data_IF_815531576231
#
_entry.id   IF_815531576231
#
_cell.length_a   1.000
_cell.length_b   1.000
_cell.length_c   1.000
_cell.angle_alpha   90.00
_cell.angle_beta   90.00
_cell.angle_gamma   90.00
#
_symmetry.space_group_name_H-M   'P 1'
#
loop_
_entity.id
_entity.type
_entity.pdbx_description
1 polymer ?
#
# COMPACT_ATOMS: atom_id res chain seq x y z
N UNK A 1 9.98 18.10 -20.29
CA UNK A 1 10.47 17.32 -21.63
C UNK A 1 10.41 15.90 -20.99
N UNK A 2 10.98 15.58 -19.92
CA UNK A 2 11.30 14.36 -19.63
C UNK A 2 9.98 13.22 -19.81
N UNK A 3 9.08 13.73 -18.75
CA UNK A 3 7.75 12.84 -18.78
C UNK A 3 7.12 12.86 -19.98
N UNK A 4 7.26 13.41 -21.02
CA UNK A 4 6.85 13.42 -22.36
C UNK A 4 7.17 12.22 -23.30
N UNK A 5 8.43 12.04 -22.75
CA UNK A 5 9.47 11.36 -23.69
C UNK A 5 9.11 10.11 -23.13
N UNK A 6 9.09 9.49 -21.53
CA UNK A 6 8.99 8.35 -21.06
C UNK A 6 7.46 7.86 -21.35
N UNK A 7 5.82 8.91 -21.74
CA UNK A 7 4.85 8.47 -22.15
C UNK A 7 4.62 8.01 -23.88
N UNK A 8 5.57 8.17 -24.23
CA UNK A 8 6.03 8.21 -25.64
C UNK A 8 6.83 6.13 -26.24
N UNK A 9 7.68 6.63 -25.04
CA UNK A 9 8.56 4.90 -25.18
C UNK A 9 7.81 4.25 -24.46
N UNK A 10 6.78 4.57 -23.36
CA UNK A 10 5.84 3.50 -22.86
C UNK A 10 5.08 2.80 -24.28
N UNK A 11 4.20 4.13 -24.80
CA UNK A 11 3.31 3.74 -25.95
C UNK A 11 3.80 2.94 -26.99
N UNK A 12 4.59 3.33 -27.51
CA UNK A 12 5.80 2.71 -28.89
C UNK A 12 6.03 1.00 -27.79
N UNK A 13 6.59 0.39 -26.94
CA UNK A 13 6.76 -0.64 -26.20
C UNK A 13 5.30 -1.57 -26.04
N UNK A 14 4.19 -0.97 -25.52
CA UNK A 14 2.58 -1.22 -25.39
C UNK A 14 2.35 -2.01 -27.20
N UNK A 15 2.87 -0.88 -28.05
CA UNK A 15 2.34 -1.26 -28.89
C UNK A 15 2.93 -2.16 -29.96
N UNK A 16 4.23 -2.83 -29.65
CA UNK A 16 5.16 -3.72 -30.05
C UNK A 16 4.85 -4.83 -28.93
N UNK A 17 4.63 -4.93 -28.24
CA UNK A 17 4.22 -5.89 -27.44
C UNK A 17 2.86 -6.91 -27.71
N UNK A 18 1.79 -5.38 -27.84
CA UNK A 18 0.70 -6.08 -28.41
C UNK A 18 0.44 -6.95 -29.95
N UNK A 19 1.96 -6.60 -30.96
CA UNK A 19 1.61 -7.78 -31.60
C UNK A 19 2.28 -8.68 -31.65
N UNK A 20 2.61 -9.06 -29.91
CA UNK A 20 3.54 -10.20 -29.70
C UNK A 20 2.80 -11.30 -28.68
N UNK A 21 1.15 -10.96 -29.01
CA UNK A 21 0.49 -11.67 -27.84
C UNK A 21 0.14 -11.29 -26.17
N UNK A 22 0.99 -9.83 -26.15
CA UNK A 22 0.64 -9.07 -24.79
C UNK A 22 -0.66 -8.28 -24.91
N UNK A 23 -1.27 -8.10 -23.43
CA UNK A 23 -2.62 -7.71 -22.88
C UNK A 23 -2.69 -6.76 -21.91
N UNK A 24 -3.15 -6.10 -22.46
CA UNK A 24 -3.32 -5.26 -20.79
C UNK A 24 -4.09 -5.90 -19.89
N UNK A 25 -3.81 -6.13 -18.08
CA UNK A 25 -3.76 -6.67 -17.02
C UNK A 25 -3.80 -6.12 -15.97
N UNK A 26 -3.99 -6.44 -14.98
CA UNK A 26 -4.50 -5.59 -13.59
C UNK A 26 -3.71 -6.25 -12.81
N UNK A 27 -2.87 -5.45 -11.87
CA UNK A 27 -2.04 -6.49 -10.66
C UNK A 27 -3.12 -5.75 -9.54
N UNK A 28 -3.77 -5.99 -8.83
CA UNK A 28 -4.34 -5.81 -7.76
C UNK A 28 -3.51 -5.22 -6.64
N UNK A 29 -2.96 -4.06 -6.15
CA UNK A 29 -2.45 -4.39 -4.65
C UNK A 29 -3.74 -4.45 -3.06
N UNK A 30 -4.53 -4.57 -3.41
CA UNK A 30 -5.48 -3.79 -2.56
C UNK A 30 -6.19 -2.86 -1.89
N UNK A 31 -7.68 -2.87 -0.81
CA UNK A 31 -7.80 -1.54 -0.72
C UNK A 31 -7.96 -1.56 0.68
N UNK A 32 -8.85 -0.58 1.26
CA UNK A 32 -9.15 -0.30 2.35
C UNK A 32 -9.83 1.12 2.46
N UNK A 33 -11.02 1.18 3.53
CA UNK A 33 -12.24 2.11 3.46
C UNK A 33 -12.89 1.72 5.07
N UNK A 34 -13.54 2.85 5.23
CA UNK A 34 -14.96 2.91 5.90
C UNK A 34 -15.93 2.41 5.38
N UNK A 35 -16.91 2.33 5.85
CA UNK A 35 -18.11 2.01 5.81
C UNK A 35 -18.89 2.68 4.84
N UNK A 36 -18.39 3.90 4.30
CA UNK A 36 -18.74 5.26 3.36
C UNK A 36 -18.19 4.93 1.87
N UNK A 37 -16.73 4.71 1.93
CA UNK A 37 -16.18 4.69 1.26
C UNK A 37 -14.45 3.93 1.16
N UNK A 38 -14.38 3.01 0.25
CA UNK A 38 -13.31 2.19 0.07
C UNK A 38 -11.76 2.97 -0.99
N UNK A 39 -10.62 3.44 -0.50
CA UNK A 39 -9.60 3.21 -1.50
C UNK A 39 -9.11 1.91 -2.13
N UNK A 40 -9.27 2.17 -3.28
CA UNK A 40 -8.56 0.67 -4.23
C UNK A 40 -7.35 1.11 -5.26
N UNK A 41 -6.73 -0.17 -5.09
CA UNK A 41 -4.99 0.27 -5.36
C UNK A 41 -4.67 -0.90 -6.52
N UNK A 42 -4.80 -0.37 -7.42
CA UNK A 42 -3.63 -2.04 -8.78
C UNK A 42 -2.95 -0.85 -9.83
N UNK A 43 -2.42 -1.95 -10.39
CA UNK A 43 -1.42 -1.32 -11.72
C UNK A 43 -1.81 -1.85 -13.02
N UNK A 44 -2.10 -1.40 -14.21
CA UNK A 44 -2.43 -1.95 -15.97
C UNK A 44 -0.58 -2.11 -15.97
N UNK A 45 -1.00 -3.72 -16.56
CA UNK A 45 0.84 -3.75 -17.00
C UNK A 45 -0.08 -4.74 -18.37
N UNK A 46 1.28 -4.47 -19.13
CA UNK A 46 0.93 -5.62 -20.34
C UNK A 46 1.42 -7.33 -20.00
N UNK A 47 0.91 -8.39 -19.91
CA UNK A 47 0.64 -9.66 -19.55
C UNK A 47 0.41 -10.65 -21.33
N UNK A 48 1.29 -11.71 -21.00
CA UNK A 48 0.47 -12.70 -21.94
C UNK A 48 -0.05 -13.37 -21.58
N UNK A 49 -1.38 -13.63 -22.59
CA UNK A 49 -2.37 -14.26 -22.47
C UNK A 49 -3.07 -15.34 -21.55
N UNK A 50 -1.50 -15.94 -21.33
CA UNK A 50 -1.91 -17.68 -20.81
C UNK A 50 -1.09 -17.44 -19.35
N UNK A 51 -0.63 -15.91 -18.81
CA UNK A 51 0.05 -16.34 -17.44
C UNK A 51 -1.28 -16.27 -16.55
N UNK A 52 -1.75 -17.19 -15.95
CA UNK A 52 -2.66 -17.54 -15.18
C UNK A 52 -2.21 -16.20 -13.99
N UNK A 53 -2.67 -16.32 -13.07
CA UNK A 53 -2.96 -15.54 -11.60
C UNK A 53 -1.44 -15.51 -10.90
N UNK A 54 -0.39 -16.48 -10.98
CA UNK A 54 0.95 -16.57 -10.83
C UNK A 54 1.97 -15.76 -11.10
N UNK A 55 1.94 -15.20 -12.66
CA UNK A 55 2.84 -15.04 -13.25
C UNK A 55 4.01 -13.78 -12.58
N UNK A 56 3.09 -12.93 -12.16
CA UNK A 56 4.08 -12.02 -11.08
C UNK A 56 4.62 -12.31 -9.92
N UNK A 57 3.74 -13.45 -9.64
CA UNK A 57 4.75 -14.73 -7.88
C UNK A 57 5.31 -15.04 -8.83
N UNK A 58 5.92 -15.69 -9.82
CA UNK A 58 6.63 -16.52 -10.46
C UNK A 58 7.97 -15.78 -11.19
N UNK A 59 7.99 -14.45 -11.48
CA UNK A 59 8.42 -13.83 -11.95
C UNK A 59 9.41 -12.94 -10.89
N UNK A 60 11.19 -13.46 -11.01
CA UNK A 60 11.86 -13.28 -10.19
C UNK A 60 12.58 -11.79 -10.49
N UNK A 61 12.40 -10.96 -9.17
CA UNK A 61 13.14 -9.71 -8.73
C UNK A 61 12.55 -8.80 -9.99
N UNK A 62 14.18 -8.53 -10.27
CA UNK A 62 14.18 -6.91 -11.28
C UNK A 62 13.01 -7.27 -12.77
N UNK A 63 12.48 -8.22 -13.34
CA UNK A 63 11.68 -8.17 -13.95
C UNK A 63 10.19 -7.77 -14.04
N UNK A 64 10.11 -7.58 -12.53
CA UNK A 64 8.51 -6.89 -12.16
C UNK A 64 8.89 -5.51 -12.61
N UNK A 65 10.07 -5.20 -12.67
CA UNK A 65 9.98 -3.91 -12.94
C UNK A 65 9.62 -3.34 -14.73
N UNK A 66 10.06 -3.51 -15.31
CA UNK A 66 10.39 -4.07 -16.59
C UNK A 66 9.11 -4.58 -17.37
N UNK A 67 8.20 -4.49 -16.46
CA UNK A 67 6.77 -5.01 -17.41
C UNK A 67 6.04 -3.51 -18.20
N UNK A 68 6.04 -3.18 -19.17
CA UNK A 68 5.40 -2.55 -20.03
C UNK A 68 3.99 -1.79 -19.36
N UNK A 69 4.11 -0.57 -18.86
CA UNK A 69 2.45 -0.01 -18.22
C UNK A 69 2.11 0.80 -19.36
N UNK A 70 0.64 0.25 -18.87
CA UNK A 70 0.04 0.47 -19.98
C UNK A 70 -0.83 2.10 -19.48
N UNK A 71 -0.38 3.33 -20.05
CA UNK A 71 -1.43 4.75 -19.63
C UNK A 71 -2.64 4.84 -19.55
N UNK A 72 -3.64 5.18 -19.21
CA UNK A 72 -4.73 6.07 -19.59
C UNK A 72 -5.48 4.65 -19.94
N UNK A 73 -5.12 3.59 -19.72
CA UNK A 73 -6.27 2.12 -19.52
C UNK A 73 -7.21 2.22 -18.52
N UNK A 74 -8.36 2.06 -19.69
CA UNK A 74 -9.75 2.49 -18.83
C UNK A 74 -10.03 1.16 -18.63
N UNK A 75 -10.28 1.41 -16.93
CA UNK A 75 -10.85 0.28 -16.27
C UNK A 75 -12.14 -0.06 -15.41
N UNK A 76 -13.01 -0.32 -15.34
CA UNK A 76 -13.90 -1.15 -14.52
C UNK A 76 -13.73 -1.61 -12.94
N UNK A 77 -14.19 -0.62 -11.78
CA UNK A 77 -13.79 -1.30 -10.62
C UNK A 77 -15.63 -1.58 -10.15
N UNK A 78 -15.38 -2.65 -9.17
CA UNK A 78 -16.38 -3.08 -8.84
C UNK A 78 -16.58 -3.66 -7.35
N UNK A 79 -17.01 -2.81 -6.60
CA UNK A 79 -16.80 -2.40 -4.95
C UNK A 79 -18.64 -3.09 -4.37
N UNK A 80 -18.84 -4.44 -3.81
CA UNK A 80 -19.90 -4.84 -3.51
C UNK A 80 -20.88 -4.00 -4.39
N UNK A 81 -21.96 -2.83 -4.03
CA UNK A 81 -23.20 -2.44 -4.88
C UNK A 81 -22.78 -1.45 -5.94
N UNK A 82 -21.49 -1.36 -5.78
CA UNK A 82 -20.53 -0.15 -6.55
C UNK A 82 -19.74 -0.38 -7.60
N UNK A 83 -20.47 0.62 -8.87
CA UNK A 83 -19.47 0.29 -10.16
C UNK A 83 -18.99 1.63 -10.67
N UNK A 84 -17.64 1.90 -10.66
CA UNK A 84 -17.29 3.12 -11.24
C UNK A 84 -15.55 2.45 -12.48
N UNK A 85 -15.91 3.40 -13.38
CA UNK A 85 -15.19 3.72 -14.60
C UNK A 85 -14.23 4.91 -13.69
N UNK A 86 -12.99 4.08 -13.67
CA UNK A 86 -11.33 4.67 -13.60
C UNK A 86 -10.43 4.80 -14.86
N UNK A 87 -9.25 5.45 -15.05
CA UNK A 87 -8.21 5.33 -15.76
C UNK A 87 -6.93 5.42 -15.54
N UNK A 88 -5.85 4.82 -15.78
CA UNK A 88 -4.99 4.64 -15.38
C UNK A 88 -4.18 5.61 -15.34
N UNK A 89 -3.21 6.16 -14.61
CA UNK A 89 -2.23 7.15 -14.41
C UNK A 89 -1.24 7.08 -15.55
N UNK A 90 -0.21 7.96 -15.64
CA UNK A 90 0.75 7.62 -16.57
C UNK A 90 1.86 6.47 -16.37
N UNK A 91 1.98 6.22 -15.21
CA UNK A 91 2.36 4.83 -14.49
C UNK A 91 1.90 4.05 -14.86
N UNK A 92 0.31 3.30 -14.94
CA UNK A 92 -0.46 2.63 -15.50
C UNK A 92 -1.49 2.34 -13.93
N UNK A 93 -0.57 3.10 -13.25
CA UNK A 93 -1.59 3.14 -11.91
C UNK A 93 -3.30 3.50 -11.91
N UNK A 94 -3.66 2.81 -10.66
CA UNK A 94 -5.36 3.19 -10.45
C UNK A 94 -5.50 3.65 -8.93
N UNK A 95 -5.25 4.74 -8.97
CA UNK A 95 -5.72 4.86 -7.26
C UNK A 95 -7.37 5.44 -7.18
N UNK A 96 -7.96 4.67 -6.78
CA UNK A 96 -9.29 5.65 -6.73
C UNK A 96 -10.25 5.14 -5.64
N UNK A 97 -11.08 6.31 -4.85
CA UNK A 97 -11.81 5.78 -4.04
C UNK A 97 -13.20 5.71 -4.40
N UNK A 98 -13.81 4.92 -3.66
CA UNK A 98 -15.20 4.68 -4.12
C UNK A 98 -16.25 4.44 -2.80
N UNK A 99 -17.45 5.44 -3.53
CA UNK A 99 -18.01 5.78 -2.35
C UNK A 99 -19.56 4.76 -2.61
N UNK A 100 -20.27 4.30 -1.39
CA UNK A 100 -21.85 3.76 -1.38
C UNK A 100 -21.07 2.38 -1.84
N UNK A 101 -20.04 1.60 -1.39
CA UNK A 101 -20.22 0.46 -1.87
C UNK A 101 -21.40 -0.41 -0.97
N UNK A 102 -21.85 -0.12 -0.13
CA UNK A 102 -22.60 -0.91 0.83
C UNK A 102 -22.10 -2.14 1.21
N UNK A 103 -20.96 -2.12 1.83
CA UNK A 103 -20.43 -3.11 2.53
C UNK A 103 -20.17 -3.17 3.65
N UNK A 104 -20.46 -4.08 4.95
CA UNK A 104 -20.11 -4.14 5.63
C UNK A 104 -18.56 -4.23 6.57
N UNK A 105 -18.41 -4.42 7.57
CA UNK A 105 -16.91 -4.15 8.18
C UNK A 105 -16.47 -5.71 8.24
N UNK A 106 -15.30 -6.17 7.59
CA UNK A 106 -14.53 -6.92 7.34
C UNK A 106 -13.74 -6.94 6.23
N UNK A 107 -13.17 -7.98 5.39
CA UNK A 107 -12.51 -8.37 4.72
C UNK A 107 -14.00 -8.97 3.31
N UNK A 108 -13.37 -8.21 2.31
CA UNK A 108 -14.42 -8.07 1.04
C UNK A 108 -13.65 -8.41 -0.05
N UNK A 109 -14.01 -8.96 -1.34
CA UNK A 109 -13.76 -9.33 -2.41
C UNK A 109 -14.01 -7.77 -3.12
N UNK A 110 -13.48 -7.06 -4.68
CA UNK A 110 -13.34 -6.05 -4.88
C UNK A 110 -12.96 -6.43 -5.87
N UNK A 111 -13.41 -6.04 -7.24
CA UNK A 111 -12.49 -6.32 -8.70
C UNK A 111 -12.20 -4.91 -9.69
N UNK A 112 -11.01 -5.54 -10.24
CA UNK A 112 -10.50 -4.17 -11.10
C UNK A 112 -10.76 -4.86 -12.39
N UNK A 113 -11.35 -4.27 -13.74
CA UNK A 113 -11.33 -4.93 -15.11
C UNK A 113 -10.45 -3.82 -16.25
N UNK A 114 -9.66 -4.57 -16.76
CA UNK A 114 -9.64 -3.76 -17.82
C UNK A 114 -10.30 -3.71 -19.05
N UNK A 115 -11.09 -2.52 -19.88
CA UNK A 115 -11.67 -2.24 -20.23
C UNK A 115 -11.39 -1.87 -21.52
N UNK A 116 -12.10 -2.31 -22.81
CA UNK A 116 -12.00 -2.25 -24.12
C UNK A 116 -12.34 -0.84 -24.66
N UNK A 117 -12.17 -0.18 -25.22
CA UNK A 117 -12.27 1.37 -25.93
C UNK A 117 -13.71 1.01 -26.41
N UNK A 118 -14.96 0.04 -26.99
CA UNK A 118 -15.88 -0.24 -27.41
C UNK A 118 -16.66 -0.78 -26.08
N UNK A 119 -16.00 -0.97 -25.14
CA UNK A 119 -16.93 -1.47 -23.66
C UNK A 119 -16.98 -0.18 -23.43
N UNK A 120 -16.22 0.91 -23.12
CA UNK A 120 -16.16 2.70 -22.33
C UNK A 120 -17.38 2.98 -23.32
N UNK A 121 -17.50 3.22 -24.89
CA UNK A 121 -18.35 4.02 -25.55
C UNK A 121 -20.10 2.70 -25.31
N UNK A 122 -20.32 1.46 -25.23
CA UNK A 122 -21.23 0.48 -24.72
C UNK A 122 -22.01 1.37 -23.38
N UNK A 123 -20.76 1.57 -22.53
CA UNK A 123 -21.57 2.57 -21.58
C UNK A 123 -21.91 3.80 -21.40
N UNK A 124 -22.04 4.16 -22.55
CA UNK A 124 -22.57 5.15 -22.79
C UNK A 124 -21.56 6.90 -22.23
N UNK A 125 -20.47 6.84 -22.10
CA UNK A 125 -19.46 7.34 -21.54
C UNK A 125 -18.48 7.65 -23.23
N UNK A 126 -18.37 8.85 -23.83
CA UNK A 126 -18.09 9.15 -24.44
C UNK A 126 -16.49 9.20 -23.98
N UNK A 127 -14.94 9.26 -25.06
CA UNK A 127 -14.00 9.57 -24.43
C UNK A 127 -13.60 10.40 -23.73
N UNK A 128 -14.14 11.74 -24.59
CA UNK A 128 -14.01 13.20 -24.00
C UNK A 128 -14.63 13.47 -22.68
N UNK A 129 -15.79 12.62 -22.30
CA UNK A 129 -16.36 13.35 -21.40
C UNK A 129 -15.34 12.10 -19.74
N UNK A 130 -15.31 11.20 -20.90
CA UNK A 130 -14.61 9.54 -19.51
C UNK A 130 -13.43 10.79 -18.90
N UNK A 131 -12.38 11.27 -20.08
CA UNK A 131 -11.11 11.99 -19.76
C UNK A 131 -11.63 13.47 -19.08
N UNK A 132 -12.68 14.02 -19.15
CA UNK A 132 -12.59 15.18 -18.46
C UNK A 132 -13.28 14.96 -16.97
N UNK A 133 -14.01 13.47 -16.86
CA UNK A 133 -14.64 12.45 -15.75
C UNK A 133 -13.33 12.56 -14.66
N UNK A 134 -12.32 11.73 -15.50
CA UNK A 134 -10.92 11.19 -14.49
C UNK A 134 -10.53 12.86 -13.90
N UNK A 135 -10.26 13.64 -14.42
CA UNK A 135 -9.62 15.00 -14.11
C UNK A 135 -10.87 15.52 -12.81
N UNK A 136 -11.88 15.66 -13.17
CA UNK A 136 -12.94 16.42 -12.37
C UNK A 136 -13.14 15.48 -11.20
N UNK A 137 -13.54 14.15 -11.55
CA UNK A 137 -14.20 13.25 -10.32
C UNK A 137 -13.51 12.05 -9.80
N UNK A 138 -12.95 12.61 -8.55
CA UNK A 138 -12.53 11.53 -7.70
C UNK A 138 -13.33 11.06 -7.18
N UNK A 139 -14.76 11.49 -7.23
CA UNK A 139 -16.16 10.87 -7.26
C UNK A 139 -16.65 10.22 -8.20
N UNK A 140 -16.55 9.48 -8.78
CA UNK A 140 -17.08 8.74 -9.64
C UNK A 140 -18.63 8.21 -9.79
N UNK A 141 -19.06 8.85 -10.79
CA UNK A 141 -20.42 8.27 -10.88
C UNK A 141 -20.97 7.10 -11.63
N UNK A 142 -22.12 6.38 -10.38
CA UNK A 142 -22.75 4.55 -10.48
C UNK A 142 -22.81 4.90 -12.06
N UNK A 143 -22.04 3.30 -12.65
CA UNK A 143 -22.44 2.94 -13.80
C UNK A 143 -23.42 1.90 -13.93
N UNK A 144 -24.11 2.14 -14.72
CA UNK A 144 -25.42 0.80 -14.87
C UNK A 144 -24.81 -0.49 -15.19
N UNK A 145 -25.23 -1.83 -14.19
CA UNK A 145 -24.77 -3.01 -14.55
C UNK A 145 -24.76 -2.71 -16.19
N UNK A 146 -23.42 -3.88 -16.96
CA UNK A 146 -23.09 -4.04 -17.68
C UNK A 146 -24.36 -5.15 -18.50
N UNK A 147 -24.53 -5.00 -19.71
CA UNK A 147 -25.48 -5.94 -20.42
C UNK A 147 -24.71 -7.51 -20.72
N UNK A 148 -24.77 -8.27 -20.20
CA UNK A 148 -23.90 -9.40 -20.91
C UNK A 148 -23.45 -9.94 -22.21
N UNK A 149 -23.90 -9.11 -22.63
CA UNK A 149 -23.05 -8.72 -24.22
C UNK A 149 -21.34 -7.85 -23.95
N UNK A 150 -20.85 -7.60 -22.81
CA UNK A 150 -20.26 -6.98 -22.24
C UNK A 150 -18.81 -8.18 -22.79
N UNK A 151 -19.88 -9.38 -22.14
CA UNK A 151 -18.46 -11.13 -21.78
C UNK A 151 -18.38 -11.48 -23.16
N UNK A 152 -19.02 -11.04 -24.38
CA UNK A 152 -19.24 -11.83 -25.10
C UNK A 152 -17.65 -12.07 -26.13
N UNK A 153 -17.42 -12.92 -26.47
CA UNK A 153 -16.19 -13.04 -27.60
C UNK A 153 -15.88 -12.48 -28.31
N UNK A 154 -14.05 -11.68 -27.75
CA UNK A 154 -14.44 -10.60 -29.14
C UNK A 154 -13.40 -11.60 -30.26
N UNK A 155 -13.62 -10.47 -31.33
CA UNK A 155 -14.47 -10.91 -32.65
C UNK A 155 -12.45 -10.35 -32.67
N UNK A 156 -11.47 -11.67 -34.12
CA UNK A 156 -10.51 -11.33 -34.33
C UNK A 156 -9.90 -10.19 -34.61
N UNK A 157 -8.28 -10.15 -33.68
CA UNK A 157 -7.82 -9.06 -33.82
C UNK A 157 -8.30 -7.12 -33.12
N UNK A 158 -8.95 -7.57 -32.20
CA UNK A 158 -9.65 -6.42 -30.77
C UNK A 158 -8.46 -7.03 -29.80
N UNK A 159 -7.89 -6.28 -29.12
CA UNK A 159 -7.34 -5.80 -27.36
C UNK A 159 -8.70 -6.43 -26.78
N UNK A 160 -8.54 -7.77 -26.36
CA UNK A 160 -9.38 -8.43 -25.70
C UNK A 160 -9.84 -7.50 -23.63
N UNK A 161 -11.04 -7.21 -23.62
CA UNK A 161 -11.22 -6.69 -22.12
C UNK A 161 -10.76 -8.02 -21.11
N UNK A 162 -9.77 -7.58 -20.24
CA UNK A 162 -9.24 -8.22 -19.45
C UNK A 162 -10.45 -9.33 -18.40
N UNK A 163 -10.16 -10.06 -18.23
CA UNK A 163 -10.92 -10.74 -17.24
C UNK A 163 -10.69 -10.16 -15.81
N UNK A 164 -11.99 -9.74 -15.31
CA UNK A 164 -11.99 -9.13 -13.79
C UNK A 164 -10.77 -9.54 -12.52
N UNK A 165 -10.26 -8.91 -12.35
CA UNK A 165 -8.77 -9.45 -11.22
C UNK A 165 -9.44 -9.36 -9.79
N UNK A 166 -9.74 -9.87 -8.83
CA UNK A 166 -9.98 -9.92 -7.46
C UNK A 166 -9.14 -9.16 -6.69
N UNK A 167 -9.67 -7.95 -5.70
CA UNK A 167 -8.37 -7.31 -5.54
C UNK A 167 -9.36 -7.39 -3.41
N UNK A 168 -8.80 -7.79 -2.40
CA UNK A 168 -8.82 -8.17 -0.92
C UNK A 168 -8.91 -6.45 -1.21
N UNK A 169 -9.93 -6.27 -0.32
CA UNK A 169 -10.72 -5.04 0.52
C UNK A 169 -10.68 -5.14 2.05
N UNK A 170 -10.64 -4.23 2.71
CA UNK A 170 -10.62 -3.91 4.53
C UNK A 170 -11.49 -3.05 4.44
N UNK A 171 -12.67 -3.54 5.23
CA UNK A 171 -13.93 -1.86 5.32
C UNK A 171 -14.02 -2.04 6.74
N UNK A 172 -13.49 -1.14 7.88
CA UNK A 172 -13.61 -0.53 8.97
C UNK A 172 -14.58 0.03 9.29
N UNK A 173 -14.89 -0.62 10.62
CA UNK A 173 -15.63 -0.23 11.05
C UNK A 173 -15.93 1.10 11.99
N UNK A 174 -16.71 1.73 11.75
CA UNK A 174 -17.39 3.19 11.79
C UNK A 174 -17.05 3.22 13.77
N UNK A 175 -17.30 2.40 14.27
CA UNK A 175 -16.58 1.58 15.65
C UNK A 175 -15.66 1.09 16.24
N UNK A 176 -14.78 1.37 15.09
CA UNK A 176 -13.33 0.63 15.44
C UNK A 176 -12.49 2.13 15.65
N UNK A 177 -12.03 1.99 17.62
CA UNK A 177 -11.58 2.79 17.63
C UNK A 177 -9.52 2.76 17.63
N UNK A 178 -9.25 1.69 17.45
CA UNK A 178 -7.90 1.47 17.42
C UNK A 178 -7.09 1.14 16.16
N UNK A 179 -5.87 1.00 15.43
CA UNK A 179 -5.51 0.32 14.63
C UNK A 179 -3.96 0.67 14.42
N UNK A 180 -3.14 0.07 13.74
CA UNK A 180 -1.89 0.13 13.66
C UNK A 180 -1.09 0.45 12.64
N UNK A 181 0.27 1.28 12.27
CA UNK A 181 0.62 1.24 11.11
C UNK A 181 2.01 0.91 11.21
N UNK A 182 2.43 -0.09 10.60
CA UNK A 182 3.89 -1.02 10.83
C UNK A 182 4.67 -0.41 8.99
N UNK A 183 6.15 0.16 9.68
CA UNK A 183 6.76 0.09 8.68
C UNK A 183 7.40 -1.47 8.30
N UNK A 184 7.94 -1.43 7.09
CA UNK A 184 8.06 -3.06 6.75
C UNK A 184 10.08 -2.89 7.06
N UNK A 185 10.58 -2.36 6.45
CA UNK A 185 12.19 -2.13 6.16
C UNK A 185 12.81 -2.35 7.72
N UNK A 186 13.23 -2.84 8.07
CA UNK A 186 14.27 -2.96 9.44
C UNK A 186 12.96 -2.95 10.65
N UNK A 187 12.16 -3.11 10.67
CA UNK A 187 10.38 -3.15 11.71
C UNK A 187 10.16 -4.48 11.70
N UNK A 188 9.27 -4.99 10.49
CA UNK A 188 9.20 -6.02 10.27
C UNK A 188 9.74 -7.34 9.96
N UNK A 189 11.08 -6.77 8.97
CA UNK A 189 11.79 -7.10 8.12
C UNK A 189 13.41 -7.02 8.10
N UNK A 190 13.95 -7.87 8.42
CA UNK A 190 15.75 -7.70 8.36
C UNK A 190 16.39 -6.80 7.16
N UNK A 191 16.88 -5.96 6.92
CA UNK A 191 17.41 -5.27 6.07
C UNK A 191 18.66 -4.94 6.13
N UNK A 192 19.36 -6.18 5.69
CA UNK A 192 21.13 -5.73 5.39
C UNK A 192 21.61 -5.68 4.22
N UNK A 193 21.38 -4.40 4.23
CA UNK A 193 21.66 -3.70 2.81
C UNK A 193 22.39 -2.36 3.20
N UNK A 194 23.31 -2.38 3.31
CA UNK A 194 24.87 -0.74 3.07
C UNK A 194 23.59 0.02 2.31
N UNK A 195 23.78 1.09 3.28
CA UNK A 195 22.91 2.42 2.61
C UNK A 195 23.96 2.96 0.77
N UNK A 196 24.84 2.43 1.01
CA UNK A 196 25.97 3.02 -0.24
C UNK A 196 25.08 2.13 -1.93
N UNK A 197 24.73 1.02 -1.35
CA UNK A 197 23.94 0.42 -2.80
C UNK A 197 22.45 1.00 -3.28
N UNK A 198 22.26 2.40 -2.83
CA UNK A 198 21.06 3.03 -3.78
C UNK A 198 21.15 2.98 -5.30
N UNK A 199 21.92 2.43 -6.22
CA UNK A 199 21.80 2.15 -7.06
C UNK A 199 21.74 0.62 -6.92
N UNK A 200 21.70 -0.34 -6.32
CA UNK A 200 21.66 -1.50 -6.42
C UNK A 200 19.59 -1.89 -5.98
N UNK A 201 18.81 -1.05 -6.13
CA UNK A 201 17.25 -0.95 -5.64
C UNK A 201 16.81 -2.33 -6.56
N UNK A 202 17.56 -2.86 -7.45
CA UNK A 202 17.11 -3.80 -8.44
C UNK A 202 17.52 -5.57 -7.48
N UNK A 203 18.36 -5.10 -6.97
CA UNK A 203 18.87 -6.14 -5.85
C UNK A 203 18.22 -7.03 -4.80
N UNK A 204 17.27 -5.57 -4.40
CA UNK A 204 16.34 -6.05 -3.08
C UNK A 204 15.48 -7.01 -3.47
N UNK A 205 14.53 -7.13 -4.61
CA UNK A 205 13.58 -8.06 -4.68
C UNK A 205 13.86 -9.51 -5.23
N UNK A 206 15.09 -10.12 -5.42
CA UNK A 206 15.95 -11.65 -5.41
C UNK A 206 15.85 -12.06 -4.14
N UNK A 207 15.93 -10.64 -3.15
CA UNK A 207 16.62 -11.68 -1.86
C UNK A 207 15.20 -11.10 -1.05
N UNK A 208 14.10 -10.99 -1.31
CA UNK A 208 12.72 -10.94 -0.16
C UNK A 208 12.51 -11.68 0.39
N UNK A 209 12.39 -13.18 -0.97
CA UNK A 209 12.26 -14.02 0.15
C UNK A 209 13.25 -14.84 0.68
N UNK A 210 14.31 -14.23 1.09
CA UNK A 210 15.66 -14.80 2.01
C UNK A 210 15.62 -14.01 3.47
N UNK A 211 14.80 -13.01 3.46
CA UNK A 211 15.22 -12.37 4.34
C UNK A 211 14.18 -12.72 5.51
N UNK A 212 15.23 -12.47 6.55
CA UNK A 212 14.33 -13.17 7.71
C UNK A 212 13.34 -11.83 8.89
N UNK A 213 12.60 -12.34 9.32
CA UNK A 213 11.65 -11.76 10.44
C UNK A 213 12.45 -11.32 11.15
N UNK A 214 12.24 -10.06 11.84
CA UNK A 214 12.45 -9.65 12.80
C UNK A 214 11.88 -10.41 14.34
N UNK A 215 12.54 -10.52 15.44
CA UNK A 215 12.08 -11.39 16.29
C UNK A 215 10.98 -10.86 17.18
N UNK A 216 10.26 -11.21 17.55
CA UNK A 216 8.57 -11.07 18.36
C UNK A 216 7.76 -9.85 17.37
N UNK A 217 8.14 -9.91 16.34
CA UNK A 217 7.43 -8.06 15.85
C UNK A 217 5.70 -9.37 15.32
N UNK A 218 6.06 -10.29 14.53
CA UNK A 218 4.97 -11.13 14.71
C UNK A 218 3.56 -10.84 15.57
N UNK A 219 4.29 -11.78 16.49
CA UNK A 219 3.70 -11.81 17.69
C UNK A 219 3.24 -10.78 18.58
N UNK A 220 3.97 -9.25 18.71
CA UNK A 220 3.58 -7.87 18.38
C UNK A 220 2.50 -7.70 18.30
N UNK A 221 2.41 -7.41 16.47
CA UNK A 221 1.58 -6.78 15.98
C UNK A 221 0.31 -7.60 15.80
N UNK A 222 0.22 -9.24 16.22
CA UNK A 222 -0.78 -9.71 16.52
C UNK A 222 -1.85 -10.05 17.19
N UNK A 223 -0.81 -9.38 18.55
CA UNK A 223 -1.27 -9.55 19.77
C UNK A 223 -1.87 -7.91 20.40
N UNK A 224 -1.51 -7.13 19.20
CA UNK A 224 -2.12 -5.41 19.46
C UNK A 224 -3.43 -5.25 18.62
N UNK A 225 -3.73 -6.27 17.35
CA UNK A 225 -4.65 -6.55 16.65
C UNK A 225 -5.68 -6.99 17.05
N UNK A 226 -5.36 -8.08 17.85
CA UNK A 226 -6.42 -8.64 18.18
C UNK A 226 -7.01 -8.35 19.57
N UNK A 227 -5.95 -7.88 20.39
CA UNK A 227 -6.44 -7.54 21.84
C UNK A 227 -7.67 -6.68 21.85
N UNK A 228 -7.23 -5.66 20.61
CA UNK A 228 -7.88 -4.20 20.58
C UNK A 228 -9.47 -4.69 19.57
N UNK A 229 -9.89 -5.69 19.10
CA UNK A 229 -10.99 -6.17 18.54
C UNK A 229 -11.99 -6.40 19.34
N UNK A 230 -11.91 -5.72 20.99
CA UNK A 230 -13.28 -6.11 22.21
C UNK A 230 -13.83 -4.92 21.96
N UNK A 231 -13.95 -3.96 21.02
CA UNK A 231 -14.77 -2.87 20.93
C UNK A 231 -16.23 -3.01 20.70
N UNK A 232 -16.83 -2.46 21.53
CA UNK A 232 -18.26 -2.96 21.24
C UNK A 232 -18.83 -2.30 20.00
N UNK A 233 -19.66 -3.23 19.24
CA UNK A 233 -20.43 -3.44 18.00
C UNK A 233 -19.26 -3.20 16.62
N UNK A 234 -17.93 -3.98 17.21
CA UNK A 234 -16.99 -4.47 16.26
C UNK A 234 -17.30 -6.33 16.54
N UNK A 235 -17.97 -7.04 14.85
CA UNK A 235 -18.00 -8.28 15.09
C UNK A 235 -16.90 -9.16 15.49
N UNK A 236 -17.64 -9.90 16.58
CA UNK A 236 -16.35 -11.08 17.39
C UNK A 236 -15.14 -11.92 16.42
N UNK A 237 -14.43 -11.53 16.57
CA UNK A 237 -13.32 -12.68 15.92
C UNK A 237 -12.40 -11.32 14.47
N UNK A 238 -13.26 -9.93 14.46
CA UNK A 238 -12.59 -9.08 13.80
C UNK A 238 -11.19 -8.65 14.55
N UNK A 239 -9.55 -8.51 13.74
CA UNK A 239 -9.07 -7.74 14.26
C UNK A 239 -8.81 -6.15 13.71
N UNK A 240 -8.25 -5.63 14.78
CA UNK A 240 -8.60 -4.29 14.38
C UNK A 240 -7.15 -4.13 13.36
N UNK A 241 -7.74 -2.88 12.44
CA UNK A 241 -6.90 -2.58 11.31
C UNK A 241 -5.57 -2.48 11.51
N UNK A 242 -4.69 -2.89 9.91
CA UNK A 242 -3.26 -3.04 10.22
C UNK A 242 -2.62 -2.50 8.96
N UNK A 243 -2.09 -1.54 8.47
CA UNK A 243 -1.30 -0.49 7.29
C UNK A 243 0.17 -1.22 7.28
N UNK A 244 0.58 -1.45 6.28
CA UNK A 244 2.49 -1.81 6.19
C UNK A 244 2.56 -0.64 5.56
N UNK A 245 3.31 0.37 6.27
CA UNK A 245 3.69 1.30 5.27
C UNK A 245 5.00 1.89 5.01
N UNK A 246 5.36 2.10 3.88
CA UNK A 246 7.10 1.47 3.23
C UNK A 246 7.44 2.70 1.90
N UNK A 247 8.12 2.73 2.17
CA UNK A 247 8.77 3.30 0.86
C UNK A 247 9.20 2.92 0.25
N UNK A 248 9.19 1.53 -0.11
CA UNK A 248 9.06 0.86 -0.93
C UNK A 248 7.85 0.27 -2.28
N UNK A 249 8.58 -0.11 -3.68
CA UNK A 249 7.58 0.07 -4.67
C UNK A 249 6.32 -0.74 -4.74
N UNK A 250 5.27 -0.34 -5.11
CA UNK A 250 3.79 -1.26 -5.12
C UNK A 250 4.38 -2.47 -6.22
N UNK A 251 5.42 -2.49 -6.88
CA UNK A 251 5.44 -4.07 -7.64
C UNK A 251 6.03 -4.73 -6.64
N UNK A 252 6.76 -4.32 -5.38
CA UNK A 252 6.90 -5.69 -4.65
C UNK A 252 6.59 -6.22 -3.47
N UNK A 253 5.11 -5.73 -3.69
CA UNK A 253 3.66 -6.19 -2.53
C UNK A 253 3.43 -7.74 -2.48
N UNK A 254 3.18 -8.35 -3.93
CA UNK A 254 2.99 -9.32 -4.34
C UNK A 254 4.12 -10.31 -3.28
N UNK A 255 5.36 -9.88 -2.75
CA UNK A 255 6.67 -10.86 -2.22
C UNK A 255 6.57 -10.03 -1.04
N UNK A 256 6.81 -9.04 -0.42
CA UNK A 256 6.57 -8.95 0.53
C UNK A 256 5.10 -9.32 1.55
N UNK A 257 4.00 -9.52 1.01
CA UNK A 257 2.69 -9.91 1.05
C UNK A 257 2.89 -11.59 1.46
N UNK A 258 3.79 -12.13 0.60
CA UNK A 258 3.94 -13.82 0.95
C UNK A 258 5.37 -13.98 1.85
N UNK A 259 5.83 -12.92 2.63
CA UNK A 259 6.33 -12.85 3.28
C UNK A 259 5.98 -12.77 4.75
N UNK A 260 5.25 -11.77 4.43
CA UNK A 260 4.38 -11.20 6.23
C UNK A 260 3.46 -12.41 6.55
N UNK A 261 2.77 -13.27 5.35
CA UNK A 261 1.86 -14.23 5.25
C UNK A 261 2.67 -15.64 5.92
N UNK A 262 4.07 -16.26 5.39
CA UNK A 262 4.93 -16.77 5.55
C UNK A 262 5.02 -16.67 7.25
N UNK A 263 5.71 -15.43 7.71
CA UNK A 263 6.56 -15.44 8.64
C UNK A 263 4.93 -15.01 9.79
N UNK A 264 3.95 -15.03 9.86
CA UNK A 264 2.76 -15.21 10.85
C UNK A 264 2.35 -13.78 11.24
N UNK A 265 2.63 -12.59 10.08
CA UNK A 265 2.01 -11.55 10.14
C UNK A 265 0.51 -11.43 10.08
N UNK A 266 0.22 -10.23 10.83
CA UNK A 266 -1.53 -10.14 10.70
C UNK A 266 -1.64 -9.69 9.25
N UNK A 267 -3.05 -9.97 8.43
CA UNK A 267 -3.12 -9.17 6.96
C UNK A 267 -3.54 -8.14 7.32
N UNK A 268 -3.14 -7.48 6.41
CA UNK A 268 -3.10 -5.92 6.30
C UNK A 268 -3.05 -5.02 4.83
N UNK A 269 -3.48 -3.93 5.14
CA UNK A 269 -3.94 -2.76 3.89
C UNK A 269 -1.96 -2.59 3.95
N UNK A 270 -1.35 -2.43 2.49
CA UNK A 270 -0.07 -1.84 2.01
C UNK A 270 -0.27 -0.14 1.47
N UNK A 271 0.71 0.74 1.39
CA UNK A 271 0.92 1.58 1.75
C UNK A 271 2.41 2.06 0.99
N UNK A 272 2.12 1.89 -0.35
CA UNK A 272 3.46 1.92 -0.60
C UNK A 272 4.21 2.77 -1.96
N UNK A 273 5.33 3.33 -2.44
CA UNK A 273 5.63 4.23 -3.25
C UNK A 273 5.71 3.35 -4.94
N UNK A 274 5.00 5.13 -5.75
CA UNK A 274 4.90 5.00 -7.21
C UNK A 274 6.98 5.11 -7.33
N UNK A 275 6.77 4.07 -7.84
CA UNK A 275 8.38 4.30 -8.26
C UNK A 275 8.75 4.07 -10.09
N UNK A 276 9.12 4.89 -10.76
CA UNK A 276 9.16 5.11 -11.92
C UNK A 276 8.86 6.52 -12.94
N UNK A 277 9.29 7.12 -14.06
CA UNK A 277 9.33 8.09 -14.72
C UNK A 277 7.93 8.85 -14.42
N UNK A 278 7.03 8.67 -13.60
CA UNK A 278 5.74 9.25 -13.74
C UNK A 278 5.76 10.48 -13.45
N UNK A 279 4.50 10.73 -13.76
CA UNK A 279 4.00 12.19 -13.45
C UNK A 279 4.53 13.49 -12.43
N UNK A 280 5.78 12.98 -11.76
CA UNK A 280 6.17 13.96 -10.84
C UNK A 280 7.37 13.92 -10.71
N UNK A 281 8.19 13.44 -11.10
CA UNK A 281 9.72 13.34 -11.67
C UNK A 281 10.25 11.86 -11.11
N UNK A 282 11.51 11.53 -10.81
CA UNK A 282 12.19 10.31 -10.95
C UNK A 282 12.46 9.98 -9.61
N UNK A 283 12.52 11.15 -8.39
CA UNK A 283 12.71 11.33 -6.70
C UNK A 283 11.02 11.29 -5.93
N UNK A 284 10.52 10.46 -6.08
CA UNK A 284 9.07 10.94 -4.62
C UNK A 284 10.38 10.49 -3.41
N UNK A 285 10.27 11.68 -2.55
CA UNK A 285 11.01 11.68 -1.18
C UNK A 285 10.78 10.55 -0.41
N UNK A 286 10.68 9.46 0.33
CA UNK A 286 10.38 8.39 0.92
C UNK A 286 9.52 8.79 1.85
N UNK A 287 10.54 9.97 3.11
CA UNK A 287 9.90 10.76 3.73
C UNK A 287 8.37 11.20 3.62
N UNK A 288 7.98 12.15 2.65
CA UNK A 288 7.28 12.72 2.18
C UNK A 288 6.00 12.21 1.94
N UNK A 289 6.20 10.56 0.93
CA UNK A 289 5.65 9.15 0.76
C UNK A 289 4.69 8.94 2.35
N UNK A 290 5.45 8.68 3.51
CA UNK A 290 5.08 8.33 4.50
C UNK A 290 4.19 9.51 5.66
N UNK A 291 4.81 10.96 5.49
CA UNK A 291 3.92 12.07 5.65
C UNK A 291 2.20 11.91 5.16
N UNK A 292 2.28 12.07 4.04
CA UNK A 292 1.10 11.95 3.16
C UNK A 292 0.34 10.59 3.33
N UNK A 293 0.57 9.61 3.43
CA UNK A 293 -0.09 8.40 3.74
C UNK A 293 -0.54 8.76 4.91
N UNK A 294 0.24 9.42 6.13
CA UNK A 294 -0.49 9.40 7.91
C UNK A 294 -1.76 9.92 7.58
N UNK A 295 -1.34 11.17 7.17
CA UNK A 295 -1.88 12.23 6.84
C UNK A 295 -3.34 11.84 6.07
N UNK A 296 -3.24 10.69 5.18
CA UNK A 296 -4.48 10.36 4.70
C UNK A 296 -5.29 9.61 5.51
N UNK A 297 -4.54 8.71 6.31
CA UNK A 297 -5.65 7.76 6.68
C UNK A 297 -6.12 8.64 8.27
N UNK A 298 -5.40 10.02 8.43
CA UNK A 298 -6.23 10.41 9.45
C UNK A 298 -7.38 11.31 9.14
N UNK A 299 -7.38 11.58 7.81
CA UNK A 299 -8.86 11.90 7.28
C UNK A 299 -9.62 11.51 6.93
N UNK A 300 -9.33 9.82 6.51
CA UNK A 300 -10.22 8.56 6.27
C UNK A 300 -10.72 7.84 7.30
N UNK A 301 -10.18 7.91 8.53
CA UNK A 301 -10.18 7.27 9.66
C UNK A 301 -10.45 8.50 11.19
N UNK A 302 -11.05 9.28 11.10
CA UNK A 302 -10.65 10.44 12.57
C UNK A 302 -11.20 10.17 13.16
N UNK A 303 -12.01 9.09 13.36
CA UNK A 303 -12.13 8.00 14.68
C UNK A 303 -11.45 7.20 15.13
N UNK A 304 -10.21 6.59 14.23
CA UNK A 304 -9.49 6.02 14.69
C UNK A 304 -7.89 6.15 15.19
N UNK A 305 -7.38 5.64 16.57
CA UNK A 305 -6.27 5.88 17.02
C UNK A 305 -5.00 5.06 16.29
N UNK A 306 -4.60 5.46 16.02
CA UNK A 306 -3.10 4.48 15.32
C UNK A 306 -2.00 4.18 16.25
N UNK A 307 -1.21 3.00 16.25
CA UNK A 307 -0.17 2.85 16.93
C UNK A 307 1.20 3.03 16.09
N UNK A 308 1.45 3.83 16.17
CA UNK A 308 2.60 3.82 14.78
C UNK A 308 4.18 3.18 15.57
N UNK A 309 4.46 1.85 14.57
CA UNK A 309 5.51 1.25 14.58
C UNK A 309 6.39 1.31 13.50
N UNK A 310 7.73 1.52 14.31
CA UNK A 310 8.80 1.96 13.05
C UNK A 310 10.43 1.45 14.04
N UNK A 311 11.40 2.05 13.21
CA UNK A 311 12.63 1.85 13.53
C UNK A 311 13.27 3.34 13.93
N UNK A 312 14.57 2.85 14.23
CA UNK A 312 15.10 3.80 14.30
C UNK A 312 16.31 4.07 13.18
N UNK A 313 16.28 3.26 12.75
CA UNK A 313 17.50 3.32 11.56
C UNK A 313 17.05 4.11 10.50
N UNK A 314 16.03 5.07 10.21
CA UNK A 314 15.47 5.73 8.70
C UNK A 314 14.59 6.99 10.21
N UNK A 315 13.89 7.21 9.22
CA UNK A 315 13.08 9.20 9.42
C UNK A 315 11.69 8.70 10.05
N UNK A 316 11.62 7.43 10.49
CA UNK A 316 10.40 6.94 11.35
C UNK A 316 9.98 8.02 12.41
N UNK A 317 11.04 7.91 13.32
CA UNK A 317 11.25 9.09 14.73
C UNK A 317 10.63 10.54 14.42
N UNK A 318 11.14 11.23 13.20
CA UNK A 318 10.96 12.64 12.75
C UNK A 318 9.32 12.28 12.25
N UNK A 319 9.11 11.46 11.20
CA UNK A 319 7.60 11.62 10.60
C UNK A 319 6.47 11.53 11.59
N UNK A 320 6.65 10.15 12.74
CA UNK A 320 5.73 9.84 13.44
C UNK A 320 5.43 11.38 14.94
N UNK A 321 7.23 11.97 15.33
CA UNK A 321 6.81 12.71 15.76
C UNK A 321 5.95 14.30 15.06
N UNK A 322 6.14 14.26 14.14
CA UNK A 322 5.47 15.55 13.18
C UNK A 322 3.95 15.66 13.10
N UNK A 323 3.93 14.28 13.06
CA UNK A 323 2.24 13.16 12.59
C UNK A 323 1.69 13.41 13.77
N UNK A 324 2.36 12.94 14.90
CA UNK A 324 1.54 13.02 16.38
C UNK A 324 1.30 14.61 16.73
N UNK A 325 2.42 15.36 16.35
CA UNK A 325 2.35 17.06 17.00
C UNK A 325 0.79 17.87 16.04
N UNK A 326 0.73 16.85 14.41
CA UNK A 326 -0.21 17.59 13.89
C UNK A 326 -1.37 16.76 14.16
N UNK A 327 -1.62 15.65 14.39
CA UNK A 327 -3.02 14.81 14.68
C UNK A 327 -2.73 14.09 16.15
N UNK A 328 -2.68 14.89 17.47
CA UNK A 328 -2.58 14.03 17.96
C UNK A 328 -3.60 13.04 18.83
N UNK A 329 -4.71 13.52 18.05
CA UNK A 329 -6.27 12.49 18.82
C UNK A 329 -6.06 11.30 17.40
N UNK A 330 -5.36 11.44 16.40
CA UNK A 330 -5.31 9.70 15.62
C UNK A 330 -4.13 9.43 16.42
N UNK A 331 -3.49 9.10 17.69
CA UNK A 331 -2.36 8.87 17.38
C UNK A 331 -2.48 8.32 18.85
N UNK A 332 -2.57 6.83 19.21
CA UNK A 332 -2.50 5.96 20.13
C UNK A 332 -1.03 5.88 20.87
N UNK A 333 -0.04 5.57 20.11
CA UNK A 333 1.44 6.16 20.62
C UNK A 333 2.31 5.54 19.66
N UNK A 334 3.90 5.62 19.79
CA UNK A 334 4.60 5.76 18.98
C UNK A 334 5.84 4.57 19.67
N UNK A 335 5.95 3.29 18.48
CA UNK A 335 6.51 2.01 19.27
C UNK A 335 7.88 2.12 18.32
N UNK A 336 9.68 2.27 18.77
CA UNK A 336 10.37 2.23 17.79
C UNK A 336 11.62 1.23 18.37
N UNK A 337 11.41 0.25 17.09
CA UNK A 337 12.35 -0.72 17.41
C UNK A 337 14.12 0.03 17.80
N UNK A 338 14.76 -0.25 18.72
CA UNK A 338 15.83 0.16 18.62
C UNK A 338 16.82 -1.08 17.84
N UNK A 339 17.46 -0.31 16.83
CA UNK A 339 18.57 -1.56 16.05
C UNK A 339 20.05 -2.09 17.13
N UNK A 340 20.21 -2.76 16.68
CA UNK A 340 21.53 -3.17 17.27
C UNK A 340 22.72 -2.64 16.59
N UNK A 341 23.88 -2.40 17.41
CA UNK A 341 24.85 -1.63 16.89
C UNK A 341 25.92 -1.85 15.54
N UNK A 342 25.37 -2.92 15.12
CA UNK A 342 25.81 -3.12 13.92
C UNK A 342 25.03 -3.37 12.37
N UNK A 343 23.50 -3.27 13.25
CA UNK A 343 22.32 -2.88 11.91
C UNK A 343 22.89 -1.02 12.38
N UNK A 344 22.87 -0.26 12.99
CA UNK A 344 23.15 0.77 13.11
C UNK A 344 24.00 1.23 11.90
N UNK A 345 25.25 0.41 12.58
CA UNK A 345 26.22 0.73 11.51
C UNK A 345 26.55 0.77 9.85
N UNK A 346 25.47 -0.46 9.50
CA UNK A 346 24.97 -0.75 8.46
C UNK A 346 24.00 -0.01 8.06
N UNK A 347 22.85 0.49 8.75
CA UNK A 347 22.30 1.61 8.29
C UNK A 347 23.05 2.87 8.25
N UNK A 348 23.79 3.36 9.44
CA UNK A 348 24.24 4.75 8.99
C UNK A 348 25.67 5.21 9.17
N UNK A 349 26.30 3.98 9.38
CA UNK A 349 27.76 3.96 9.27
C UNK A 349 28.27 4.60 10.77
N UNK A 350 27.63 4.53 11.95
CA UNK A 350 28.00 4.82 12.95
C UNK A 350 27.15 3.97 14.04
N UNK A 351 27.83 3.79 14.72
CA UNK A 351 28.29 2.92 16.23
C UNK A 351 27.59 3.38 17.55
N UNK A 352 26.76 4.65 17.08
CA UNK A 352 26.17 5.33 18.26
C UNK A 352 24.86 5.25 18.45
N UNK A 353 24.07 4.70 18.76
CA UNK A 353 22.65 4.56 19.07
C UNK A 353 22.21 6.02 20.27
N UNK A 354 21.70 6.65 19.21
CA UNK A 354 21.01 8.42 19.29
C UNK A 354 19.35 7.80 19.46
N UNK A 355 19.14 8.42 20.30
CA UNK A 355 17.50 8.91 20.68
C UNK A 355 17.43 9.75 19.65
N UNK A 356 16.48 9.92 18.83
CA UNK A 356 16.45 10.58 17.71
C UNK A 356 15.38 11.90 18.95
N UNK A 357 16.47 13.14 18.47
CA UNK A 357 16.08 14.26 19.32
C UNK A 357 14.42 14.73 18.75
N UNK A 358 13.70 14.02 17.59
CA UNK A 358 12.29 14.61 16.95
C UNK A 358 11.27 13.82 18.20
N UNK A 359 11.85 12.31 18.87
CA UNK A 359 10.90 12.13 19.44
C UNK A 359 10.70 13.05 20.95
N UNK A 360 11.93 14.07 21.41
CA UNK A 360 11.33 14.69 22.45
C UNK A 360 9.85 15.92 22.08
N UNK A 361 9.59 15.78 21.03
CA UNK A 361 8.76 16.90 20.75
C UNK A 361 7.70 16.15 20.65
N UNK A 362 7.49 15.04 20.69
CA UNK A 362 5.78 14.24 20.78
C UNK A 362 5.00 15.19 21.91
N UNK A 363 3.70 15.09 21.86
CA UNK A 363 2.71 15.75 23.03
C UNK A 363 2.88 14.71 24.34
N UNK A 364 2.80 15.01 25.18
CA UNK A 364 2.87 14.12 26.39
C UNK A 364 1.73 13.34 26.48
N UNK A 365 0.49 13.62 25.73
CA UNK A 365 -0.30 12.74 25.40
C UNK A 365 -0.24 11.42 24.77
N UNK A 366 0.86 11.40 24.17
CA UNK A 366 1.14 10.39 22.97
C UNK A 366 2.44 9.53 23.61
N UNK A 367 2.28 8.44 24.09
CA UNK A 367 3.18 7.63 24.45
C UNK A 367 4.46 7.03 23.86
N UNK A 368 5.56 7.14 24.22
CA UNK A 368 6.87 6.63 23.12
C UNK A 368 7.04 5.37 23.86
N UNK A 369 6.87 4.42 23.26
CA UNK A 369 8.15 3.13 23.71
C UNK A 369 9.63 2.61 22.61
N UNK A 370 10.40 2.25 23.44
CA UNK A 370 11.61 1.70 22.59
C UNK A 370 11.39 -0.14 22.73
N UNK A 371 11.98 -0.62 21.99
CA UNK A 371 12.37 -1.76 22.37
C UNK A 371 13.43 -2.79 20.88
N UNK A 372 14.40 -3.58 21.20
CA UNK A 372 15.36 -4.01 20.47
C UNK A 372 14.21 -4.89 19.57
N UNK A 373 13.17 -5.49 20.29
CA UNK A 373 12.77 -6.39 19.15
C UNK A 373 10.87 -6.69 19.52
N UNK A 374 10.22 -7.23 19.07
CA UNK A 374 8.77 -7.22 19.15
C UNK A 374 8.51 -8.02 20.76
N UNK A 375 9.32 -8.66 21.28
CA UNK A 375 8.78 -8.78 23.03
C UNK A 375 9.24 -7.77 23.92
N UNK A 376 10.49 -7.31 23.57
CA UNK A 376 11.07 -5.90 24.27
C UNK A 376 9.53 -4.96 24.04
N UNK A 377 9.46 -4.76 22.93
CA UNK A 377 8.31 -3.22 22.54
C UNK A 377 6.87 -3.71 23.32
N UNK A 378 6.54 -5.33 23.22
CA UNK A 378 4.96 -5.47 23.85
C UNK A 378 5.18 -5.65 25.12
N UNK A 379 6.18 -6.32 25.69
CA UNK A 379 6.65 -5.85 27.65
C UNK A 379 6.38 -4.26 28.03
N UNK A 380 7.28 -3.51 27.28
CA UNK A 380 7.12 -2.01 27.51
C UNK A 380 5.52 -1.19 27.30
N UNK A 381 4.74 -1.34 26.19
CA UNK A 381 3.48 -1.48 25.74
C UNK A 381 2.53 -1.61 26.99
N UNK A 382 3.35 -3.04 27.41
CA UNK A 382 2.23 -3.71 28.66
C UNK A 382 2.59 -3.21 29.87
N UNK A 383 3.28 -2.82 30.34
CA UNK A 383 4.14 -2.53 31.75
C UNK A 383 3.56 -0.92 31.70
N UNK A 384 2.91 -0.40 30.99
CA UNK A 384 2.38 1.34 30.53
C UNK A 384 3.39 2.10 31.34
N UNK A 385 4.91 1.59 31.16
CA UNK A 385 6.36 2.54 31.25
C UNK A 385 6.71 3.07 30.24
N UNK A 386 6.66 4.92 30.51
CA UNK A 386 7.19 5.17 29.16
C UNK A 386 9.10 4.92 29.81
N UNK A 387 9.07 3.63 29.11
CA UNK A 387 10.34 3.00 29.42
C UNK A 387 11.33 3.76 28.15
N UNK A 388 11.80 5.15 27.83
CA UNK A 388 12.69 5.42 27.21
C UNK A 388 13.33 6.46 27.88
N UNK A 389 14.62 6.82 27.54
CA UNK A 389 15.89 7.77 27.89
C UNK A 389 14.81 8.62 28.50
N UNK A 390 13.69 9.26 28.10
CA UNK A 390 12.96 10.22 28.40
C UNK A 390 12.55 10.18 30.21
N UNK A 391 12.75 9.01 31.13
CA UNK A 391 12.11 9.14 32.15
C UNK A 391 13.24 9.35 33.33
N UNK A 392 14.40 10.24 33.12
CA UNK A 392 15.43 10.06 33.64
C UNK A 392 16.01 11.60 33.82
N UNK A 393 14.80 12.61 33.47
CA UNK A 393 14.65 14.44 33.39
C UNK A 393 13.88 15.00 34.18
#
# INVERSE_FOLDING_TARGET
LTAGVGEFASSLLVAAMSQGRYYPGVVGFGGIGSERSVRILGRVLMARGDDGRSWLQTQRGWRQFFNAQVPRQPVLITVGNARRLAFADRGGFVDMTVLGHGLEPGWHNASIQVLHAGDVRALGLAEDTAAKLATTLRTATPLPAPASAMYERPRKGRIRAGRPTSVRVRIVSDHEHFGVVSDIDDTVMVSMLPRLITAAKHAFLDRVSSREAVPGMAHLLTTLTTSSASSEGVPEGTHSPIMYLSTGAWNVVPTVRSFLERSGYPAGGFLMTDFGPSNTGWFRSGPEHKRRELRRLARMFPHVRWLLVGDDGQHDPEIYAEFAREFPQCVAGIAIRSLSELEQFMAHGSFVAMVPDALWTVPESVPVWYGSDGEALLENIRGRGTAGPLSDR
#
